data_IF_027860289606
#
_entry.id   IF_027860289606
#
_cell.length_a   1.000
_cell.length_b   1.000
_cell.length_c   1.000
_cell.angle_alpha   90.00
_cell.angle_beta   90.00
_cell.angle_gamma   90.00
#
_symmetry.space_group_name_H-M   'P 1'
#
loop_
_entity.id
_entity.type
_entity.pdbx_description
1 polymer ?
#
# COMPACT_ATOMS: atom_id res chain seq x y z
N UNK A 1 30.83 -17.78 -31.91
CA UNK A 1 31.33 -16.47 -31.55
C UNK A 1 29.73 -16.29 -31.05
N UNK A 2 29.85 -16.47 -29.82
CA UNK A 2 28.44 -15.99 -28.98
C UNK A 2 28.72 -14.59 -28.28
N UNK A 3 27.83 -13.33 -28.84
CA UNK A 3 27.91 -12.40 -28.44
C UNK A 3 26.66 -12.37 -27.04
N UNK A 4 27.11 -12.53 -25.69
CA UNK A 4 26.72 -12.65 -24.90
C UNK A 4 26.12 -10.97 -24.23
N UNK A 5 25.15 -10.77 -24.69
CA UNK A 5 24.37 -9.20 -24.55
C UNK A 5 24.06 -8.91 -22.87
N UNK A 6 24.72 -8.15 -22.69
CA UNK A 6 24.71 -7.86 -20.60
C UNK A 6 23.36 -7.43 -20.51
N UNK A 7 22.49 -7.55 -19.77
CA UNK A 7 20.75 -7.77 -19.23
C UNK A 7 21.05 -7.30 -18.12
N UNK A 8 21.24 -5.43 -18.02
CA UNK A 8 21.17 -4.24 -16.87
C UNK A 8 20.50 -5.14 -15.61
N UNK A 9 21.53 -5.58 -15.14
CA UNK A 9 21.10 -5.41 -13.33
C UNK A 9 20.48 -4.30 -12.42
N UNK A 10 18.73 -4.38 -12.84
CA UNK A 10 17.93 -3.44 -12.21
C UNK A 10 18.58 -2.90 -10.45
N UNK A 11 18.10 -1.76 -10.21
CA UNK A 11 18.69 -1.30 -8.97
C UNK A 11 18.64 -2.06 -7.80
N UNK A 12 19.73 -2.71 -7.43
CA UNK A 12 20.28 -3.42 -6.39
C UNK A 12 19.31 -2.16 -4.79
N UNK A 13 17.93 -2.90 -4.59
CA UNK A 13 17.77 -2.29 -3.47
C UNK A 13 18.78 -2.50 -2.51
N UNK A 14 19.08 -1.44 -1.40
CA UNK A 14 20.29 -1.14 -0.11
C UNK A 14 19.63 -2.39 0.48
N UNK A 15 21.11 -2.96 0.87
CA UNK A 15 21.05 -4.12 2.06
C UNK A 15 20.52 -3.78 3.21
N UNK A 16 19.79 -4.36 3.67
CA UNK A 16 19.38 -3.42 5.23
C UNK A 16 20.55 -3.43 6.05
N UNK A 17 21.51 -3.12 5.96
CA UNK A 17 22.60 -2.44 6.87
C UNK A 17 22.74 -0.63 6.40
N UNK A 18 22.57 -0.80 4.83
CA UNK A 18 22.86 0.36 4.25
C UNK A 18 21.51 1.13 4.56
N UNK A 19 20.05 0.80 4.61
CA UNK A 19 18.89 1.08 5.06
C UNK A 19 18.67 1.67 6.35
N UNK A 20 19.58 1.13 7.72
CA UNK A 20 19.79 1.44 8.71
C UNK A 20 20.80 2.37 8.71
N UNK A 21 21.42 2.56 8.08
CA UNK A 21 22.59 3.48 8.04
C UNK A 21 22.12 4.52 7.75
N UNK A 22 20.88 4.18 6.49
CA UNK A 22 20.80 6.08 6.07
C UNK A 22 19.36 6.22 6.61
N UNK A 23 18.65 5.72 7.21
CA UNK A 23 17.69 5.95 8.50
C UNK A 23 18.46 6.78 9.44
N UNK A 24 19.50 6.00 10.29
CA UNK A 24 20.17 6.97 11.87
C UNK A 24 21.18 8.09 11.01
N UNK A 25 21.64 8.30 9.46
CA UNK A 25 21.91 9.54 9.42
C UNK A 25 20.87 10.60 8.81
N UNK A 26 19.48 10.35 8.42
CA UNK A 26 18.57 10.94 8.24
C UNK A 26 17.90 11.24 9.21
N UNK A 27 17.86 10.49 10.45
CA UNK A 27 17.80 10.98 11.73
C UNK A 27 18.54 12.04 12.79
N UNK A 28 19.80 12.09 12.60
CA UNK A 28 20.77 12.76 13.00
C UNK A 28 20.66 14.33 12.15
N UNK A 29 20.69 14.32 11.07
CA UNK A 29 20.47 15.35 10.40
C UNK A 29 19.14 16.30 10.83
N UNK A 30 18.07 15.40 10.30
CA UNK A 30 16.81 16.11 11.07
C UNK A 30 17.17 16.50 12.70
N UNK A 31 17.44 15.84 13.76
CA UNK A 31 17.73 16.21 14.98
C UNK A 31 18.53 17.63 15.07
N UNK A 32 19.80 17.50 14.15
CA UNK A 32 20.50 18.62 14.36
C UNK A 32 19.68 20.09 13.57
N UNK A 33 18.89 19.92 12.98
CA UNK A 33 18.22 21.02 11.89
C UNK A 33 16.74 21.42 13.14
N UNK A 34 16.39 20.72 13.50
CA UNK A 34 15.29 21.10 14.66
C UNK A 34 15.78 21.44 15.76
N UNK A 35 17.20 20.75 16.56
CA UNK A 35 17.61 21.45 17.71
C UNK A 35 18.48 23.49 17.60
N UNK A 36 18.83 23.15 16.21
CA UNK A 36 19.26 24.80 15.72
C UNK A 36 17.98 25.47 15.91
N UNK A 37 16.87 25.32 15.18
CA UNK A 37 15.76 25.68 14.95
C UNK A 37 14.86 25.95 16.09
N UNK A 38 15.26 25.32 17.57
CA UNK A 38 14.29 25.25 18.60
C UNK A 38 15.17 26.28 19.04
N UNK A 39 16.77 26.77 19.45
CA UNK A 39 17.86 26.65 19.99
C UNK A 39 17.64 28.54 19.76
N UNK A 40 17.30 28.73 18.43
CA UNK A 40 17.48 30.50 17.71
C UNK A 40 15.63 30.70 18.09
N UNK A 41 14.84 29.78 18.41
CA UNK A 41 13.70 30.46 18.95
C UNK A 41 13.49 30.84 20.58
N UNK A 42 14.70 29.80 21.45
CA UNK A 42 14.19 30.19 22.55
C UNK A 42 15.66 31.29 22.58
N UNK A 43 16.89 31.94 22.09
CA UNK A 43 17.36 32.59 22.11
C UNK A 43 16.81 33.97 21.65
N UNK A 44 15.27 34.10 20.44
CA UNK A 44 15.18 35.11 20.50
C UNK A 44 14.12 35.87 21.66
N UNK A 45 13.95 34.81 22.66
CA UNK A 45 12.70 34.73 23.70
C UNK A 45 13.72 34.89 25.39
N UNK A 46 15.04 35.30 24.82
CA UNK A 46 16.48 35.36 26.04
C UNK A 46 16.32 34.57 26.61
N UNK A 47 15.93 33.01 26.98
CA UNK A 47 16.67 31.87 27.51
C UNK A 47 18.09 32.06 27.46
N UNK A 48 18.16 31.82 28.68
CA UNK A 48 19.76 31.48 28.41
C UNK A 48 19.70 30.07 28.36
N UNK A 49 21.10 29.72 28.14
CA UNK A 49 21.63 27.81 27.52
C UNK A 49 20.54 27.85 26.66
N UNK A 50 19.98 28.46 25.54
CA UNK A 50 19.24 27.89 24.66
C UNK A 50 19.21 27.09 23.86
N UNK A 51 20.48 26.54 23.29
CA UNK A 51 21.34 25.35 22.97
C UNK A 51 20.82 24.48 23.80
N UNK A 52 21.28 23.95 25.13
CA UNK A 52 21.10 23.10 25.97
C UNK A 52 19.20 22.49 25.93
N UNK A 53 18.77 23.79 26.65
CA UNK A 53 17.10 23.22 26.42
C UNK A 53 16.79 22.93 25.14
N UNK A 54 17.08 23.88 23.90
CA UNK A 54 16.80 22.86 22.97
C UNK A 54 16.71 21.56 22.84
N UNK A 55 18.49 21.35 22.95
CA UNK A 55 18.46 19.48 22.78
C UNK A 55 17.46 19.38 23.87
N UNK A 56 17.25 19.03 25.06
CA UNK A 56 16.32 18.86 26.44
C UNK A 56 15.10 18.93 25.49
N UNK A 57 14.21 19.91 24.95
CA UNK A 57 12.78 20.04 24.58
C UNK A 57 12.72 18.74 23.58
N UNK A 58 13.81 19.14 22.41
CA UNK A 58 13.29 18.03 21.36
C UNK A 58 13.60 16.29 21.75
N UNK A 59 14.65 16.30 22.70
CA UNK A 59 14.51 14.70 23.79
C UNK A 59 12.84 14.72 23.92
N UNK A 60 12.55 15.56 25.02
CA UNK A 60 11.47 15.11 25.50
C UNK A 60 10.11 15.21 24.74
N UNK A 61 9.92 15.69 23.55
CA UNK A 61 9.13 15.83 22.23
C UNK A 61 8.95 14.36 21.62
N UNK A 62 10.87 14.02 21.03
CA UNK A 62 11.08 12.85 20.23
C UNK A 62 11.67 11.66 20.71
N UNK A 63 11.79 11.49 21.85
CA UNK A 63 12.52 10.68 22.66
C UNK A 63 11.76 9.27 23.39
N UNK A 64 10.49 9.27 22.77
CA UNK A 64 9.83 7.95 24.06
C UNK A 64 10.38 7.07 24.43
N UNK A 65 10.38 6.35 25.43
CA UNK A 65 10.36 5.18 25.88
C UNK A 65 9.59 4.04 26.90
N UNK A 66 9.42 3.41 26.71
CA UNK A 66 8.44 2.29 27.06
C UNK A 66 8.94 2.45 28.84
N UNK A 67 8.15 2.46 29.57
CA UNK A 67 8.26 2.93 31.34
C UNK A 67 8.75 1.79 31.87
N UNK A 68 8.66 0.33 30.71
CA UNK A 68 9.08 -0.93 32.00
C UNK A 68 10.54 -1.45 31.45
N UNK A 69 10.92 -1.10 30.14
CA UNK A 69 12.32 -1.43 29.64
C UNK A 69 13.23 -0.32 29.55
N UNK A 70 12.50 0.73 29.17
CA UNK A 70 13.56 1.69 29.12
C UNK A 70 13.43 1.95 27.31
N UNK A 71 13.26 0.72 27.01
CA UNK A 71 13.69 0.97 25.13
C UNK A 71 13.15 1.71 24.12
N UNK A 72 13.52 2.46 23.25
CA UNK A 72 13.10 3.53 22.70
C UNK A 72 11.94 3.29 22.31
N UNK A 73 10.25 4.12 22.35
CA UNK A 73 9.43 3.58 21.58
C UNK A 73 9.85 3.95 20.13
N UNK A 74 8.93 2.57 19.26
CA UNK A 74 8.90 2.83 17.70
C UNK A 74 7.88 3.30 17.03
N UNK A 75 6.69 4.01 17.97
CA UNK A 75 5.64 4.02 17.46
C UNK A 75 5.68 5.24 16.88
N UNK A 76 4.71 5.48 15.56
CA UNK A 76 4.58 6.36 14.45
C UNK A 76 3.90 7.30 15.41
N UNK A 77 2.81 7.32 16.42
CA UNK A 77 2.02 8.41 17.41
C UNK A 77 3.15 9.07 17.46
N UNK A 78 3.95 9.02 17.86
CA UNK A 78 4.96 10.16 18.62
C UNK A 78 5.65 11.52 16.98
N UNK A 79 5.94 12.10 17.51
CA UNK A 79 5.27 13.60 17.63
C UNK A 79 4.97 14.00 16.29
N UNK A 80 3.46 14.54 15.82
CA UNK A 80 2.64 14.49 14.71
C UNK A 80 2.11 15.52 16.10
N UNK A 81 1.76 17.28 16.09
CA UNK A 81 0.65 18.12 16.27
C UNK A 81 -0.56 17.26 15.25
N UNK A 82 -1.58 16.52 15.65
CA UNK A 82 -2.09 16.31 14.87
C UNK A 82 -3.45 16.73 14.36
N UNK A 83 -4.33 16.72 13.13
CA UNK A 83 -5.13 17.56 12.95
C UNK A 83 -6.36 16.68 13.76
N UNK A 84 -6.26 15.48 14.79
CA UNK A 84 -7.15 14.81 15.47
C UNK A 84 -6.86 14.56 16.52
N UNK A 85 -8.00 14.13 17.70
CA UNK A 85 -7.52 13.43 18.80
C UNK A 85 -7.33 12.05 18.72
N UNK A 86 -6.93 11.16 17.73
CA UNK A 86 -6.47 10.11 17.77
C UNK A 86 -5.28 9.73 18.68
N UNK A 87 -5.03 8.46 19.29
CA UNK A 87 -4.43 8.37 20.58
C UNK A 87 -3.84 9.51 21.31
N UNK A 88 -4.88 10.18 21.99
CA UNK A 88 -5.10 11.19 22.60
C UNK A 88 -3.46 12.48 22.22
N UNK A 89 -2.71 12.76 20.90
CA UNK A 89 -1.87 13.40 20.63
C UNK A 89 -0.35 12.71 20.60
N UNK A 90 -0.40 10.88 20.99
CA UNK A 90 0.52 10.64 21.28
C UNK A 90 0.57 9.99 22.80
N UNK A 91 0.46 10.70 23.66
CA UNK A 91 0.07 10.59 24.82
C UNK A 91 -0.76 9.51 25.62
N UNK A 92 -1.35 8.66 24.53
CA UNK A 92 -2.05 7.60 24.99
C UNK A 92 -1.25 6.12 24.48
N UNK A 93 0.08 6.59 23.86
CA UNK A 93 0.90 5.68 23.17
C UNK A 93 1.28 4.27 24.58
N UNK A 94 1.36 3.35 24.13
CA UNK A 94 1.55 2.09 24.88
C UNK A 94 2.77 2.34 25.44
N UNK A 95 3.97 2.71 25.32
CA UNK A 95 4.94 2.88 25.72
C UNK A 95 4.97 3.82 26.94
N UNK A 96 4.34 4.27 27.06
CA UNK A 96 4.05 5.56 28.43
C UNK A 96 2.72 4.66 29.31
N UNK A 97 2.25 3.17 29.57
CA UNK A 97 1.41 1.95 30.40
C UNK A 97 2.26 1.24 30.49
N UNK A 98 1.72 0.82 31.99
CA UNK A 98 2.24 -0.33 32.33
C UNK A 98 1.79 -1.68 31.96
N UNK A 99 2.17 -2.55 32.08
CA UNK A 99 1.65 -4.02 31.26
C UNK A 99 0.52 -4.49 31.73
N UNK A 100 0.53 -3.82 33.06
CA UNK A 100 -0.96 -4.42 33.38
C UNK A 100 -2.01 -2.58 32.73
N UNK A 101 -1.73 -1.84 32.70
CA UNK A 101 -2.43 -1.15 32.02
C UNK A 101 -2.83 -1.12 30.62
N UNK A 102 -1.43 -1.96 29.68
CA UNK A 102 -1.83 -2.35 28.45
C UNK A 102 -2.83 -3.27 28.21
N UNK A 103 -2.89 -4.31 29.13
CA UNK A 103 -3.54 -5.21 29.29
C UNK A 103 -4.99 -4.91 29.17
N UNK A 104 -5.72 -3.92 30.31
CA UNK A 104 -6.48 -3.29 30.39
C UNK A 104 -7.24 -2.71 28.74
N UNK A 105 -6.11 -2.07 28.62
CA UNK A 105 -6.62 -0.48 27.90
C UNK A 105 -7.18 -1.56 26.36
N UNK A 106 -5.78 -2.76 26.13
CA UNK A 106 -5.86 -3.62 24.72
C UNK A 106 -7.31 -4.08 24.82
N UNK A 107 -7.73 -4.77 26.23
CA UNK A 107 -9.05 -5.58 26.35
C UNK A 107 -10.50 -4.59 26.41
N UNK A 108 -10.53 -3.41 26.45
CA UNK A 108 -11.65 -2.22 26.53
C UNK A 108 -11.70 -2.09 24.95
N UNK A 109 -10.28 -1.93 24.43
CA UNK A 109 -10.93 -1.39 23.09
C UNK A 109 -11.22 -2.71 21.97
N UNK A 110 -10.82 -3.95 22.33
CA UNK A 110 -11.06 -5.06 21.74
C UNK A 110 -12.57 -5.09 22.28
N UNK A 111 -12.93 -5.06 23.48
CA UNK A 111 -14.75 -5.13 23.68
C UNK A 111 -15.33 -4.41 22.79
N UNK A 112 -14.64 -2.79 23.35
CA UNK A 112 -15.41 -1.79 22.09
C UNK A 112 -15.44 -1.95 21.03
N UNK A 113 -14.60 -2.56 20.00
CA UNK A 113 -15.07 -2.59 18.70
C UNK A 113 -15.55 -4.14 18.57
N UNK A 114 -15.52 -4.90 19.52
CA UNK A 114 -16.93 -6.60 19.44
C UNK A 114 -18.09 -5.53 19.56
N UNK A 115 -18.35 -4.44 20.64
CA UNK A 115 -19.51 -3.95 20.80
C UNK A 115 -19.93 -3.11 19.85
N UNK A 116 -18.80 -2.35 18.83
CA UNK A 116 -19.12 -1.80 17.67
C UNK A 116 -20.13 -2.27 16.58
N UNK A 117 -19.25 -3.79 16.77
CA UNK A 117 -20.02 -4.66 15.59
C UNK A 117 -20.98 -5.03 15.75
N UNK A 118 -21.41 -5.27 16.49
CA UNK A 118 -22.93 -6.04 17.31
C UNK A 118 -23.74 -4.86 17.35
N UNK A 119 -23.39 -3.53 17.27
CA UNK A 119 -24.02 -2.56 17.10
C UNK A 119 -24.89 -2.69 15.74
N UNK A 120 -26.19 -1.73 15.83
CA UNK A 120 -27.19 -1.54 14.94
C UNK A 120 -26.73 -1.08 13.51
N UNK A 121 -25.48 -0.18 14.04
CA UNK A 121 -24.44 0.65 13.09
C UNK A 121 -23.52 -0.24 12.31
N UNK A 122 -22.68 -1.06 13.23
CA UNK A 122 -22.04 -1.87 13.12
C UNK A 122 -22.46 -3.18 12.15
N UNK A 123 -24.09 -3.56 12.53
CA UNK A 123 -24.65 -4.67 11.78
C UNK A 123 -24.65 -4.06 10.56
N UNK A 124 -25.21 -3.12 10.26
CA UNK A 124 -25.91 -2.32 8.49
C UNK A 124 -24.49 -2.40 7.55
N UNK A 125 -23.33 -1.98 8.52
CA UNK A 125 -22.05 -2.04 7.72
C UNK A 125 -21.86 -3.25 6.81
N UNK A 126 -21.76 -3.71 8.06
CA UNK A 126 -21.37 -5.91 7.56
C UNK A 126 -22.19 -6.38 6.71
N UNK A 127 -24.18 -5.67 6.44
CA UNK A 127 -24.74 -6.34 5.62
C UNK A 127 -24.64 -5.59 4.26
N UNK A 128 -23.99 -4.29 4.29
CA UNK A 128 -23.94 -3.29 3.03
C UNK A 128 -22.63 -4.18 2.57
N UNK A 129 -21.70 -4.82 3.06
CA UNK A 129 -20.59 -5.54 2.96
C UNK A 129 -20.95 -6.35 2.49
N UNK A 130 -21.65 -7.40 3.05
CA UNK A 130 -22.16 -8.55 2.89
C UNK A 130 -22.69 -8.80 0.97
N UNK A 131 -24.01 -7.77 1.15
CA UNK A 131 -24.59 -7.41 0.09
C UNK A 131 -23.81 -7.36 -1.23
N UNK A 132 -22.52 -6.39 -1.61
CA UNK A 132 -21.82 -5.90 -2.10
C UNK A 132 -21.26 -7.21 -2.54
N UNK A 133 -20.56 -7.58 -1.74
CA UNK A 133 -19.49 -8.90 -1.70
C UNK A 133 -20.31 -10.15 -2.82
N UNK A 134 -21.47 -10.34 -2.63
CA UNK A 134 -22.91 -11.24 -2.98
C UNK A 134 -23.01 -11.35 -4.63
N UNK A 135 -22.70 -9.66 -4.41
CA UNK A 135 -23.35 -8.54 -6.22
C UNK A 135 -22.00 -9.22 -6.94
N UNK A 136 -20.88 -8.83 -6.07
CA UNK A 136 -19.41 -9.65 -6.69
C UNK A 136 -19.44 -10.95 -6.86
N UNK A 137 -19.27 -11.71 -6.27
CA UNK A 137 -20.13 -13.85 -6.64
C UNK A 137 -20.60 -13.66 -7.65
N UNK A 138 -22.09 -12.60 -7.86
CA UNK A 138 -22.88 -13.36 -8.95
C UNK A 138 -22.47 -12.87 -10.21
N UNK A 139 -21.45 -11.30 -10.35
CA UNK A 139 -20.86 -10.79 -11.79
C UNK A 139 -19.93 -12.08 -11.88
N UNK A 140 -18.59 -12.61 -10.83
CA UNK A 140 -17.60 -13.48 -11.25
C UNK A 140 -17.79 -14.89 -11.65
N UNK A 141 -19.41 -15.19 -11.17
CA UNK A 141 -19.87 -16.78 -11.53
C UNK A 141 -20.64 -16.57 -13.29
N UNK A 142 -20.89 -15.35 -13.79
CA UNK A 142 -20.78 -14.93 -15.48
C UNK A 142 -19.53 -14.76 -16.21
N UNK A 143 -18.24 -14.46 -15.39
CA UNK A 143 -17.16 -14.14 -16.24
C UNK A 143 -16.30 -15.44 -16.15
N UNK A 144 -16.24 -15.92 -17.69
CA UNK A 144 -15.51 -17.03 -17.81
C UNK A 144 -13.42 -16.58 -17.72
N UNK A 145 -13.20 -17.68 -17.38
CA UNK A 145 -11.76 -17.34 -17.41
C UNK A 145 -10.78 -16.61 -15.91
N UNK A 146 -11.99 -15.67 -15.04
CA UNK A 146 -11.69 -15.28 -14.46
C UNK A 146 -11.55 -15.68 -12.64
N UNK A 147 -10.87 -15.85 -11.71
CA UNK A 147 -10.91 -16.32 -10.34
C UNK A 147 -10.23 -14.95 -9.78
N UNK A 148 -11.53 -14.70 -8.67
CA UNK A 148 -10.38 -13.58 -7.44
C UNK A 148 -10.25 -14.94 -6.30
N UNK A 149 -9.25 -14.71 -6.15
CA UNK A 149 -9.05 -15.49 -4.61
C UNK A 149 -9.05 -15.10 -3.38
N UNK A 150 -8.63 -13.28 -2.95
CA UNK A 150 -8.56 -13.00 -1.97
C UNK A 150 -9.17 -10.85 -2.54
N UNK A 151 -9.73 -10.47 -2.07
CA UNK A 151 -9.88 -9.02 -1.87
C UNK A 151 -10.47 -8.50 -0.97
N UNK A 152 -9.69 -7.36 -0.85
CA UNK A 152 -9.96 -6.34 0.41
C UNK A 152 -8.99 -5.27 0.88
N UNK A 153 -8.88 -5.33 2.18
CA UNK A 153 -8.22 -3.84 2.65
C UNK A 153 -8.60 -2.70 2.74
N UNK A 154 -8.71 -1.71 3.90
CA UNK A 154 -9.52 -0.79 3.66
C UNK A 154 -8.10 0.78 3.36
N UNK A 155 -6.66 0.43 3.51
CA UNK A 155 -5.84 1.30 2.76
C UNK A 155 -4.30 0.31 3.66
N UNK A 156 -3.90 -0.01 2.30
CA UNK A 156 -4.06 -0.74 0.83
C UNK A 156 -5.16 -1.65 0.78
N UNK A 157 -6.03 -1.27 -0.60
CA UNK A 157 -7.14 -1.71 -1.72
C UNK A 157 -6.19 -2.81 -1.76
N UNK A 158 -6.54 -4.20 -1.83
CA UNK A 158 -5.67 -5.19 -2.66
C UNK A 158 -6.57 -6.55 -3.24
N UNK A 159 -6.48 -6.89 -4.10
CA UNK A 159 -6.87 -7.93 -4.83
C UNK A 159 -6.01 -8.94 -5.55
N UNK A 160 -6.25 -10.15 -5.38
CA UNK A 160 -4.98 -11.59 -5.81
C UNK A 160 -6.22 -12.39 -6.83
N UNK A 161 -5.69 -12.81 -8.10
CA UNK A 161 -6.47 -13.16 -8.81
C UNK A 161 -5.74 -14.16 -9.93
N UNK A 162 -6.67 -14.76 -10.74
CA UNK A 162 -6.66 -15.20 -12.08
C UNK A 162 -7.36 -14.97 -13.09
N UNK A 163 -6.68 -13.93 -14.13
CA UNK A 163 -7.16 -13.89 -14.84
C UNK A 163 -7.00 -14.37 -16.49
N UNK A 164 -7.85 -15.13 -17.49
CA UNK A 164 -7.33 -16.34 -18.79
C UNK A 164 -6.15 -16.97 -18.57
N UNK A 165 -5.65 -17.67 -17.29
CA UNK A 165 -4.50 -18.26 -16.98
C UNK A 165 -3.08 -17.44 -16.34
N UNK A 166 -3.68 -16.46 -16.26
CA UNK A 166 -2.13 -15.18 -15.91
C UNK A 166 -2.66 -15.13 -14.54
N UNK A 167 -1.84 -15.16 -13.26
CA UNK A 167 -2.30 -15.17 -12.07
C UNK A 167 -1.99 -13.52 -11.90
N UNK A 168 -2.57 -12.74 -11.11
CA UNK A 168 -2.50 -11.15 -10.93
C UNK A 168 -2.54 -10.74 -9.39
N UNK A 169 -1.90 -9.52 -9.16
CA UNK A 169 -1.96 -8.72 -7.85
C UNK A 169 -2.58 -7.32 -8.26
N UNK A 170 -3.39 -6.39 -7.67
CA UNK A 170 -3.89 -5.25 -7.19
C UNK A 170 -3.44 -4.48 -6.15
N UNK A 171 -3.05 -3.70 -6.56
CA UNK A 171 -2.66 -2.90 -5.21
C UNK A 171 -3.06 -1.21 -5.22
N UNK A 172 -4.00 -0.52 -4.73
CA UNK A 172 -4.09 0.72 -4.55
C UNK A 172 -3.24 0.96 -3.07
N UNK A 173 -2.74 2.51 -2.50
CA UNK A 173 -2.52 3.12 -1.48
C UNK A 173 -2.28 4.10 -1.92
N UNK A 174 -2.75 5.37 -1.05
CA UNK A 174 -2.83 6.51 -1.46
C UNK A 174 -2.90 7.21 -2.50
N UNK A 175 -4.36 6.94 -3.24
CA UNK A 175 -4.92 6.97 -4.63
C UNK A 175 -3.51 6.85 -5.66
N UNK A 176 -3.28 5.95 -5.80
CA UNK A 176 -2.31 4.79 -6.74
C UNK A 176 -2.29 4.15 -6.61
N UNK A 177 -2.43 2.93 -7.54
CA UNK A 177 -2.62 1.90 -8.36
C UNK A 177 -1.27 1.34 -9.15
N UNK A 178 -1.90 0.09 -8.90
CA UNK A 178 -0.42 -0.77 -10.28
C UNK A 178 -1.22 -2.07 -10.13
N UNK A 179 -1.17 -2.81 -11.45
CA UNK A 179 -1.49 -4.47 -11.61
C UNK A 179 -0.18 -5.53 -11.67
N UNK A 180 0.01 -6.10 -10.90
CA UNK A 180 1.31 -7.05 -11.86
C UNK A 180 0.55 -7.96 -12.42
N UNK A 181 1.45 -8.34 -12.90
CA UNK A 181 0.74 -9.85 -13.67
C UNK A 181 2.30 -11.32 -13.38
N UNK A 182 1.25 -12.57 -14.00
CA UNK A 182 2.24 -13.67 -13.68
C UNK A 182 3.28 -13.35 -12.43
N UNK A 183 2.80 -13.74 -11.15
CA UNK A 183 2.97 -13.31 -9.88
C UNK A 183 3.88 -14.92 -10.01
N UNK A 184 5.68 -15.17 -9.50
CA UNK A 184 6.26 -15.86 -9.15
C UNK A 184 7.29 -15.75 -7.85
N UNK A 185 7.61 -16.24 -6.91
CA UNK A 185 8.04 -16.36 -5.72
C UNK A 185 9.13 -15.32 -5.80
N UNK A 186 9.50 -14.59 -5.57
CA UNK A 186 10.47 -13.48 -5.31
C UNK A 186 11.58 -13.57 -4.57
N UNK A 187 11.46 -14.97 -3.96
CA UNK A 187 12.50 -15.23 -2.91
C UNK A 187 12.39 -14.12 -1.66
N UNK A 188 12.05 -13.14 -1.63
CA UNK A 188 11.85 -12.65 -0.58
C UNK A 188 11.13 -12.66 0.27
N UNK A 189 11.68 -12.30 1.58
CA UNK A 189 10.13 -12.70 2.91
C UNK A 189 9.98 -11.22 3.34
N UNK A 190 8.21 -10.97 3.73
CA UNK A 190 8.14 -10.12 4.70
C UNK A 190 8.09 -10.68 6.18
N UNK A 191 7.95 -10.31 7.46
CA UNK A 191 7.40 -10.58 8.56
C UNK A 191 6.25 -10.14 8.67
N UNK A 192 5.40 -10.85 8.94
CA UNK A 192 3.76 -10.73 9.43
C UNK A 192 3.44 -10.95 10.67
N UNK A 193 2.13 -9.87 10.99
CA UNK A 193 1.80 -10.74 12.12
C UNK A 193 1.07 -12.06 12.23
N UNK A 194 1.34 -12.74 13.26
CA UNK A 194 0.62 -13.93 13.17
C UNK A 194 -0.66 -13.81 13.99
N UNK A 195 -0.58 -13.07 14.61
CA UNK A 195 -1.62 -12.94 15.96
C UNK A 195 -1.24 -11.79 17.00
N UNK A 196 -1.77 -11.84 17.62
CA UNK A 196 -1.36 -11.03 19.28
C UNK A 196 -2.01 -11.71 20.21
N UNK A 197 -1.27 -12.33 21.13
CA UNK A 197 -1.51 -12.80 22.16
C UNK A 197 -2.56 -12.13 23.34
N UNK A 198 -2.94 -12.46 24.42
CA UNK A 198 -4.44 -11.77 25.12
C UNK A 198 -3.62 -10.65 26.36
N UNK A 199 -2.25 -10.73 26.18
CA UNK A 199 -1.47 -9.76 27.48
C UNK A 199 -1.16 -8.60 26.21
N UNK A 200 -1.35 -8.56 24.60
CA UNK A 200 -0.78 -7.13 23.95
C UNK A 200 0.61 -7.89 23.09
N UNK A 201 0.79 -9.11 23.14
CA UNK A 201 2.32 -9.81 22.74
C UNK A 201 2.13 -9.97 21.15
N UNK A 202 2.52 -9.30 20.45
CA UNK A 202 2.34 -9.78 18.78
C UNK A 202 3.28 -10.97 18.70
N UNK A 203 2.54 -12.23 18.20
CA UNK A 203 3.66 -12.98 17.34
C UNK A 203 4.00 -12.64 15.46
N UNK A 204 4.89 -13.14 15.46
CA UNK A 204 5.43 -12.75 14.01
C UNK A 204 5.32 -14.27 13.13
N UNK A 205 5.43 -13.94 12.04
CA UNK A 205 5.74 -15.15 10.97
C UNK A 205 6.68 -15.26 9.78
N UNK A 206 7.19 -15.61 8.94
CA UNK A 206 8.33 -14.49 8.25
C UNK A 206 6.28 -15.46 6.80
N UNK A 207 6.82 -14.86 5.53
CA UNK A 207 5.79 -15.46 4.48
C UNK A 207 6.60 -14.96 3.04
N UNK A 208 6.92 -15.80 2.39
CA UNK A 208 7.22 -15.33 1.27
C UNK A 208 6.20 -14.16 0.39
N UNK A 209 6.66 -13.46 -0.37
CA UNK A 209 6.44 -12.58 -1.62
C UNK A 209 6.86 -12.67 -3.14
N UNK A 210 5.30 -12.68 -3.58
CA UNK A 210 5.10 -13.23 -4.76
C UNK A 210 5.44 -11.77 -5.45
N UNK A 211 6.27 -11.74 -6.60
CA UNK A 211 6.27 -10.32 -7.61
C UNK A 211 5.58 -11.25 -9.20
N UNK A 212 4.92 -9.89 -9.82
CA UNK A 212 4.83 -9.72 -11.30
C UNK A 212 5.39 -8.95 -11.79
N UNK A 213 4.92 -9.15 -13.23
CA UNK A 213 5.80 -8.20 -14.14
C UNK A 213 4.25 -6.47 -14.38
N UNK A 214 4.82 -5.38 -14.11
CA UNK A 214 3.72 -4.29 -13.28
C UNK A 214 3.24 -3.96 -14.88
N UNK A 215 1.63 -4.53 -14.96
CA UNK A 215 1.25 -4.16 -16.69
C UNK A 215 0.35 -2.69 -16.84
N UNK A 216 0.07 -2.39 -15.59
CA UNK A 216 -0.81 -0.70 -16.12
C UNK A 216 -0.45 -0.36 -14.53
N UNK A 217 -0.30 0.97 -14.55
CA UNK A 217 -0.57 1.70 -13.07
C UNK A 217 -1.74 3.32 -13.69
N UNK A 218 -1.71 3.95 -12.34
CA UNK A 218 -2.38 5.05 -12.35
C UNK A 218 -3.30 5.46 -11.11
N UNK A 219 -4.50 6.15 -11.05
CA UNK A 219 -5.04 6.98 -9.78
C UNK A 219 -6.29 6.41 -9.96
N UNK A 220 -6.78 6.80 -8.69
CA UNK A 220 -8.43 6.33 -8.55
C UNK A 220 -9.02 7.36 -9.33
N UNK A 221 -8.57 8.46 -10.02
CA UNK A 221 -9.28 9.08 -10.76
C UNK A 221 -9.77 8.77 -12.40
N UNK A 222 -8.56 7.08 -13.05
CA UNK A 222 -9.07 6.74 -13.90
C UNK A 222 -10.21 6.64 -14.18
N UNK A 223 -10.61 6.51 -15.62
CA UNK A 223 -11.53 6.55 -16.47
C UNK A 223 -12.41 4.84 -15.89
N UNK A 224 -13.14 4.45 -15.40
CA UNK A 224 -13.93 3.18 -14.95
C UNK A 224 -13.21 2.82 -13.83
N UNK A 225 -12.46 3.42 -13.12
CA UNK A 225 -12.07 2.69 -11.39
C UNK A 225 -13.05 2.17 -10.99
N UNK A 226 -13.92 3.34 -10.80
CA UNK A 226 -15.52 3.04 -10.01
C UNK A 226 -15.14 2.45 -8.36
N UNK A 227 -16.17 2.82 -7.53
CA UNK A 227 -16.09 2.56 -5.99
C UNK A 227 -16.86 1.23 -5.84
N UNK A 228 -17.50 0.16 -6.51
CA UNK A 228 -17.77 -1.02 -5.68
C UNK A 228 -16.70 -1.92 -6.15
N UNK A 229 -17.11 -2.97 -5.39
CA UNK A 229 -16.37 -4.10 -5.74
C UNK A 229 -16.18 -4.59 -7.25
N UNK A 230 -17.53 -4.95 -7.50
CA UNK A 230 -18.24 -5.46 -8.87
C UNK A 230 -17.32 -4.36 -10.04
N UNK A 231 -17.93 -2.92 -10.08
CA UNK A 231 -16.53 -2.15 -11.18
C UNK A 231 -15.29 -2.59 -10.88
N UNK A 232 -15.13 -2.47 -10.14
CA UNK A 232 -13.60 -2.70 -9.46
C UNK A 232 -13.12 -3.94 -10.24
N UNK A 233 -13.83 -4.99 -9.95
CA UNK A 233 -13.11 -6.18 -10.78
C UNK A 233 -12.94 -6.38 -11.95
N UNK A 234 -14.34 -5.20 -12.49
CA UNK A 234 -14.25 -5.97 -14.25
C UNK A 234 -13.46 -4.44 -14.67
N UNK A 235 -13.13 -3.39 -13.97
CA UNK A 235 -11.83 -2.42 -14.04
C UNK A 235 -10.68 -3.44 -14.12
N UNK A 236 -10.16 -4.34 -13.13
CA UNK A 236 -9.12 -4.77 -13.34
C UNK A 236 -8.98 -5.82 -14.27
N UNK A 237 -10.00 -6.90 -14.54
CA UNK A 237 -9.87 -7.56 -15.90
C UNK A 237 -10.07 -7.24 -17.05
N UNK A 238 -10.88 -5.96 -17.21
CA UNK A 238 -10.96 -5.43 -18.64
C UNK A 238 -9.28 -5.05 -18.75
N UNK A 239 -8.83 -4.43 -17.51
CA UNK A 239 -6.98 -3.74 -17.94
C UNK A 239 -6.21 -5.30 -18.41
N UNK A 240 -6.61 -6.10 -17.47
CA UNK A 240 -5.49 -7.54 -17.65
C UNK A 240 -5.77 -8.10 -19.07
N UNK A 241 -6.82 -8.08 -19.55
CA UNK A 241 -7.32 -8.37 -20.93
C UNK A 241 -7.27 -7.61 -21.80
N UNK A 242 -6.94 -6.06 -22.34
CA UNK A 242 -6.72 -5.09 -22.88
C UNK A 242 -5.06 -5.61 -23.11
N UNK A 243 -4.44 -6.10 -22.00
CA UNK A 243 -2.95 -6.04 -22.22
C UNK A 243 -2.23 -7.23 -22.64
N UNK A 244 -3.31 -8.43 -22.57
CA UNK A 244 -2.88 -9.34 -23.04
C UNK A 244 -3.45 -9.33 -24.35
N UNK A 245 -4.38 -9.16 -25.02
CA UNK A 245 -4.72 -8.75 -26.41
C UNK A 245 -3.87 -7.87 -26.90
N UNK A 246 -3.05 -7.04 -26.60
CA UNK A 246 -2.03 -6.01 -26.72
C UNK A 246 -0.75 -6.99 -27.49
N UNK A 247 -0.61 -7.70 -26.52
CA UNK A 247 1.01 -8.72 -26.39
C UNK A 247 0.84 -9.55 -27.63
N UNK A 248 -0.35 -10.03 -27.92
CA UNK A 248 -0.78 -11.55 -28.78
C UNK A 248 -0.99 -10.55 -30.48
N UNK A 249 -1.37 -9.40 -30.59
CA UNK A 249 -1.80 -8.40 -31.43
C UNK A 249 -0.36 -8.62 -32.72
N UNK A 250 -0.55 -9.10 -33.42
CA UNK A 250 0.67 -8.97 -34.90
C UNK A 250 0.20 -7.58 -35.62
N UNK A 251 -0.73 -6.83 -34.94
CA UNK A 251 -1.24 -5.88 -36.10
C UNK A 251 -1.79 -6.08 -37.93
N UNK A 252 -1.99 -7.49 -38.21
CA UNK A 252 -2.29 -8.19 -39.43
C UNK A 252 -2.91 -6.55 -40.84
N UNK A 253 -1.54 -6.76 -41.38
CA UNK A 253 -1.30 -5.41 -41.91
C UNK A 253 -2.23 -5.31 -43.53
N UNK A 254 -3.06 -6.47 -43.78
CA UNK A 254 -3.90 -7.38 -44.66
C UNK A 254 -5.14 -6.68 -44.66
N UNK A 255 -5.43 -6.76 -42.87
CA UNK A 255 -6.92 -6.19 -42.61
C UNK A 255 -6.90 -5.10 -42.56
N UNK A 256 -5.91 -4.52 -42.03
CA UNK A 256 -6.48 -2.63 -41.83
C UNK A 256 -6.71 -1.83 -43.10
N UNK A 257 -5.91 -2.88 -44.41
CA UNK A 257 -5.85 -1.94 -45.62
C UNK A 257 -7.11 -2.30 -46.24
N UNK A 258 -8.26 -3.32 -46.30
CA UNK A 258 -9.46 -3.36 -45.71
C UNK A 258 -10.23 -2.56 -45.15
N UNK A 259 -10.18 -2.17 -44.22
CA UNK A 259 -10.77 -1.34 -43.18
C UNK A 259 -10.71 0.18 -43.93
N UNK A 260 -9.15 0.59 -44.27
CA UNK A 260 -8.63 2.07 -44.39
C UNK A 260 -9.62 2.40 -46.28
N UNK A 261 -10.20 1.40 -47.05
CA UNK A 261 -10.72 1.25 -48.09
C UNK A 261 -12.28 1.81 -47.85
N UNK A 262 -12.32 0.98 -47.00
CA UNK A 262 -14.00 1.18 -46.59
C UNK A 262 -14.09 2.93 -46.24
N UNK A 263 -13.28 3.11 -44.89
CA UNK A 263 -13.05 4.43 -44.27
C UNK A 263 -12.68 5.82 -45.04
N UNK A 264 -12.04 5.40 -45.82
CA UNK A 264 -11.06 6.72 -46.83
C UNK A 264 -10.48 7.09 -45.91
N UNK A 265 -9.55 7.02 -44.95
CA UNK A 265 -8.61 7.09 -44.40
C UNK A 265 -7.56 5.99 -43.84
N UNK A 266 -6.62 6.46 -43.27
CA UNK A 266 -5.46 5.60 -42.57
C UNK A 266 -6.13 5.10 -41.27
N UNK A 267 -5.73 3.85 -41.19
CA UNK A 267 -5.91 3.37 -39.63
C UNK A 267 -4.97 3.65 -38.58
N UNK A 268 -5.16 4.67 -37.89
CA UNK A 268 -4.03 4.78 -37.26
C UNK A 268 -4.00 4.27 -35.81
N UNK A 269 -5.09 2.92 -35.43
CA UNK A 269 -4.93 2.28 -33.96
C UNK A 269 -5.34 1.09 -34.51
N UNK A 270 -4.87 -0.27 -34.16
CA UNK A 270 -5.62 -1.16 -34.50
C UNK A 270 -6.65 -1.32 -33.84
N UNK A 271 -7.89 -2.26 -34.69
CA UNK A 271 -9.19 -2.63 -34.23
C UNK A 271 -9.08 -3.78 -33.23
N UNK A 272 -8.41 -4.44 -33.39
CA UNK A 272 -8.05 -5.64 -32.03
C UNK A 272 -7.64 -5.16 -31.48
N UNK A 273 -7.05 -4.59 -31.03
CA UNK A 273 -5.85 -4.68 -29.91
C UNK A 273 -6.20 -2.50 -29.24
N UNK A 274 -6.20 -1.81 -29.93
CA UNK A 274 -6.22 -0.55 -29.47
C UNK A 274 -4.94 0.50 -29.46
N UNK A 275 -4.00 -0.22 -29.70
CA UNK A 275 -2.81 0.03 -29.97
C UNK A 275 -2.34 0.85 -31.37
N UNK A 276 -2.15 2.16 -30.98
CA UNK A 276 -1.59 2.97 -31.59
C UNK A 276 -0.65 2.61 -32.73
N UNK A 277 -0.89 2.81 -34.15
CA UNK A 277 -0.21 2.13 -35.25
C UNK A 277 0.44 3.09 -35.89
N UNK A 278 1.91 2.81 -35.89
CA UNK A 278 3.21 3.97 -36.87
C UNK A 278 2.60 4.07 -38.26
N UNK A 279 2.60 5.65 -38.50
CA UNK A 279 2.37 6.41 -39.55
C UNK A 279 3.34 5.43 -40.75
N UNK A 280 2.65 5.00 -41.89
CA UNK A 280 3.77 4.25 -42.79
C UNK A 280 3.89 5.36 -43.45
#
# INVERSE_FOLDING_TARGET
MSSSTIVGRGPELPRAADYRERVERARGEARLRYRDHLAAAFERLGVAESSELAGVALDALTVWRYIDSGERCRCSCHPRLPESDVHDYGFDCVCARTPEDRRRAFNEWRNGIEAFWRSPEGQQITAAEQDADAGLQMWLAEQTGVIVHDHGGLAPEQWRGTVDGHSFYFRERHDVWWIELDLRPSGRFVRTVAGTANDGTVSYQERGLDEGDVIASGTTDSEGYGTTPVVRAQFIVDTIRTHLTRQACTHRGDDLSSIEAILGTEVRWCPVCGTRLHAR
#
